data_IF_549516428615
#
_entry.id   IF_549516428615
#
_cell.length_a   1.000
_cell.length_b   1.000
_cell.length_c   1.000
_cell.angle_alpha   90.00
_cell.angle_beta   90.00
_cell.angle_gamma   90.00
#
_symmetry.space_group_name_H-M   'P 1'
#
loop_
_entity.id
_entity.type
_entity.pdbx_description
1 polymer ?
#
# COMPACT_ATOMS: atom_id res chain seq x y z
N UNK A 1 -1.96 -18.20 10.73
CA UNK A 1 -1.12 -16.74 10.60
C UNK A 1 -2.21 -15.74 9.32
N UNK A 2 -2.21 -14.92 10.01
CA UNK A 2 -3.05 -13.59 9.32
C UNK A 2 -2.76 -13.38 7.53
N UNK A 3 -3.61 -13.09 6.91
CA UNK A 3 -3.16 -12.95 5.70
C UNK A 3 -2.28 -11.72 5.42
N UNK A 4 -2.64 -10.21 6.83
CA UNK A 4 -2.36 -9.05 6.67
C UNK A 4 -0.51 -9.15 7.15
N UNK A 5 -0.36 -10.02 7.35
CA UNK A 5 1.23 -11.13 8.06
C UNK A 5 1.85 -11.51 6.70
N UNK A 6 1.46 -12.39 5.72
CA UNK A 6 1.69 -12.57 4.15
C UNK A 6 2.38 -11.77 3.19
N UNK A 7 1.34 -10.16 3.19
CA UNK A 7 2.09 -9.36 2.64
C UNK A 7 3.06 -8.70 2.41
N UNK A 8 3.92 -8.95 3.85
CA UNK A 8 5.01 -8.79 4.04
C UNK A 8 5.85 -9.18 3.24
N UNK A 9 5.71 -10.30 2.08
CA UNK A 9 6.48 -10.94 1.23
C UNK A 9 6.35 -10.50 0.16
N UNK A 10 5.39 -9.81 -0.19
CA UNK A 10 4.98 -9.98 -1.47
C UNK A 10 5.60 -7.91 -1.65
N UNK A 11 6.59 -8.21 -2.89
CA UNK A 11 7.49 -6.90 -2.90
C UNK A 11 7.10 -5.89 -4.25
N UNK A 12 6.14 -6.33 -5.11
CA UNK A 12 5.02 -5.82 -6.20
C UNK A 12 4.17 -4.76 -5.67
N UNK A 13 4.14 -3.37 -6.19
CA UNK A 13 3.09 -2.61 -5.95
C UNK A 13 1.71 -3.43 -6.70
N UNK A 14 0.73 -3.76 -5.59
CA UNK A 14 -0.65 -4.55 -5.98
C UNK A 14 -1.71 -3.79 -5.56
N UNK A 15 -2.96 -3.44 -5.73
CA UNK A 15 -4.24 -3.08 -5.34
C UNK A 15 -5.02 -5.04 -4.71
N UNK A 16 -4.42 -5.41 -3.92
CA UNK A 16 -4.85 -6.46 -3.48
C UNK A 16 -6.25 -6.83 -2.68
N UNK A 17 -7.13 -7.30 -2.88
CA UNK A 17 -8.86 -7.04 -2.63
C UNK A 17 -8.53 -9.00 -2.41
N UNK A 18 -10.09 -8.79 -1.24
CA UNK A 18 -9.25 -10.43 -0.39
C UNK A 18 -10.91 -10.24 0.05
N UNK A 19 -11.49 -11.81 0.33
CA UNK A 19 -12.68 -12.05 0.92
C UNK A 19 -12.15 -13.07 1.74
N UNK A 20 -13.05 -13.41 2.59
CA UNK A 20 -13.27 -14.26 3.69
C UNK A 20 -14.18 -15.17 4.31
N UNK A 21 -14.23 -16.45 4.50
CA UNK A 21 -15.52 -17.24 4.87
C UNK A 21 -16.25 -16.99 5.56
N UNK A 22 -15.91 -15.55 6.76
CA UNK A 22 -17.01 -14.89 7.40
C UNK A 22 -18.20 -13.64 6.65
N UNK A 23 -17.43 -13.54 5.26
CA UNK A 23 -18.26 -13.06 4.83
C UNK A 23 -17.71 -11.45 4.73
N UNK A 24 -16.47 -11.33 4.94
CA UNK A 24 -15.47 -10.27 5.21
C UNK A 24 -14.69 -10.01 3.88
N UNK A 25 -14.91 -8.90 3.37
CA UNK A 25 -14.47 -8.41 2.39
C UNK A 25 -13.30 -6.96 2.58
N UNK A 26 -12.25 -6.91 1.40
CA UNK A 26 -11.65 -5.47 1.89
C UNK A 26 -10.56 -5.61 0.41
N UNK A 27 -9.86 -4.71 0.73
CA UNK A 27 -8.77 -3.79 -0.20
C UNK A 27 -7.88 -3.36 0.65
N UNK A 28 -6.50 -3.82 0.24
CA UNK A 28 -5.39 -3.24 0.22
C UNK A 28 -4.25 -3.20 -0.57
N UNK A 29 -3.41 -1.94 -0.68
CA UNK A 29 -2.58 -1.43 -0.94
C UNK A 29 -1.33 -2.06 -0.48
N UNK A 30 -0.22 -2.89 -1.48
CA UNK A 30 0.98 -3.76 -0.65
C UNK A 30 1.99 -3.43 -1.74
N UNK A 31 2.96 -3.72 -1.28
CA UNK A 31 4.25 -3.88 -2.19
C UNK A 31 5.25 -3.08 -1.27
N UNK A 32 6.73 -3.07 -1.45
CA UNK A 32 7.56 -2.64 -0.88
C UNK A 32 7.39 -0.68 -1.13
N UNK A 33 7.24 -0.23 -0.54
CA UNK A 33 7.46 0.99 -0.29
C UNK A 33 7.94 2.04 0.34
N UNK A 34 9.81 2.75 -0.83
CA UNK A 34 10.13 3.25 0.01
C UNK A 34 9.73 4.57 0.50
N UNK A 35 10.34 4.66 1.81
CA UNK A 35 10.16 6.24 2.49
C UNK A 35 11.30 7.42 2.01
N UNK A 36 10.92 8.17 1.86
CA UNK A 36 11.83 9.16 0.74
C UNK A 36 11.77 10.87 1.26
N UNK A 37 11.93 11.03 2.35
CA UNK A 37 11.61 12.18 3.01
C UNK A 37 11.52 13.48 2.01
N UNK A 38 12.63 13.32 1.36
CA UNK A 38 13.41 14.77 0.33
C UNK A 38 12.89 14.61 -0.76
N UNK A 39 12.10 13.39 -1.68
CA UNK A 39 12.06 13.69 -2.58
C UNK A 39 10.25 12.78 -2.93
N UNK A 40 9.78 13.18 -4.42
CA UNK A 40 8.57 12.82 -4.77
C UNK A 40 8.47 11.53 -5.10
N UNK A 41 9.44 11.19 -5.69
CA UNK A 41 9.31 10.61 -7.27
C UNK A 41 9.48 10.83 -8.86
N UNK A 42 9.14 11.80 -8.77
CA UNK A 42 8.90 11.98 -10.02
C UNK A 42 10.18 12.28 -11.20
N UNK A 43 11.12 12.40 -10.88
CA UNK A 43 12.59 12.56 -10.93
C UNK A 43 14.15 11.65 -10.53
N UNK A 44 14.98 11.42 -11.49
CA UNK A 44 15.84 10.95 -10.66
C UNK A 44 16.44 12.01 -9.44
N UNK A 45 16.61 10.94 -8.33
CA UNK A 45 17.21 11.29 -7.04
C UNK A 45 18.88 11.80 -7.20
N UNK A 46 19.53 12.75 -6.81
CA UNK A 46 20.78 12.96 -6.95
C UNK A 46 21.49 11.53 -6.20
N UNK A 47 22.54 11.11 -6.23
CA UNK A 47 23.14 10.05 -5.92
C UNK A 47 24.62 9.99 -5.16
N UNK A 48 24.30 11.24 -4.45
CA UNK A 48 25.46 10.93 -3.73
C UNK A 48 24.84 10.98 -1.64
N UNK A 49 23.34 10.24 -1.66
CA UNK A 49 23.47 10.21 -0.09
C UNK A 49 22.40 10.91 0.39
N UNK A 50 22.47 12.44 -0.05
CA UNK A 50 21.52 13.15 0.67
C UNK A 50 19.93 13.21 0.73
N UNK A 51 19.43 12.26 -0.16
CA UNK A 51 17.98 11.43 -0.72
C UNK A 51 18.21 10.38 -0.45
N UNK A 52 19.07 9.60 0.41
CA UNK A 52 18.84 7.86 0.53
C UNK A 52 17.29 7.87 1.10
N UNK A 53 17.10 6.65 1.18
CA UNK A 53 15.94 6.32 1.37
C UNK A 53 16.29 5.38 2.87
N UNK A 54 15.34 5.92 3.74
CA UNK A 54 14.92 5.80 5.17
C UNK A 54 14.54 4.60 5.60
N UNK A 55 14.24 3.85 4.94
CA UNK A 55 13.56 2.55 4.80
C UNK A 55 12.41 2.12 4.15
N UNK A 56 11.24 1.42 4.61
CA UNK A 56 10.07 0.88 3.77
C UNK A 56 9.01 0.93 4.76
N UNK A 57 8.05 1.75 4.12
CA UNK A 57 6.85 1.99 4.92
C UNK A 57 6.08 1.00 5.28
N UNK A 58 5.85 0.25 6.87
CA UNK A 58 5.08 -0.92 7.19
C UNK A 58 3.74 -0.62 6.29
N UNK A 59 3.77 -2.19 5.52
CA UNK A 59 2.24 -2.11 5.21
C UNK A 59 0.78 -2.51 6.21
N UNK A 60 1.30 -2.34 6.99
CA UNK A 60 0.17 -1.95 8.05
C UNK A 60 -0.57 -0.55 8.26
N UNK A 61 0.46 0.21 7.72
CA UNK A 61 0.56 1.90 7.36
C UNK A 61 -0.37 2.42 6.21
N UNK A 62 -0.17 1.79 4.97
CA UNK A 62 -0.63 1.64 3.80
C UNK A 62 -2.17 1.93 3.93
N UNK A 63 -2.72 2.37 2.68
CA UNK A 63 -4.04 2.47 2.98
C UNK A 63 -4.54 1.23 2.60
N UNK A 64 -5.77 1.17 3.27
CA UNK A 64 -6.65 0.02 3.03
C UNK A 64 -8.35 -0.06 3.50
N UNK A 65 -8.94 -0.61 3.19
CA UNK A 65 -10.48 -0.68 3.27
C UNK A 65 -10.32 -2.56 3.79
N UNK A 66 -11.34 -2.56 5.22
CA UNK A 66 -11.86 -3.70 5.38
C UNK A 66 -13.18 -3.37 6.04
N UNK A 67 -14.39 -4.71 5.32
CA UNK A 67 -15.78 -4.65 5.69
C UNK A 67 -16.44 -3.88 5.40
N UNK A 68 -16.01 -2.81 4.33
CA UNK A 68 -16.76 -1.21 4.39
C UNK A 68 -18.61 -1.71 4.05
N UNK A 69 -18.95 -0.59 5.04
CA UNK A 69 -20.66 -0.20 5.46
C UNK A 69 -21.47 -0.30 4.05
N UNK A 70 -20.43 0.23 2.66
CA UNK A 70 -21.34 0.60 1.59
C UNK A 70 -21.34 -0.73 0.91
N UNK A 71 -20.73 -2.07 1.34
CA UNK A 71 -21.15 -2.98 0.32
C UNK A 71 -19.73 -3.43 -0.33
N UNK A 72 -19.23 -2.86 -1.16
CA UNK A 72 -17.40 -3.16 -1.55
C UNK A 72 -16.75 -1.90 -1.71
N UNK A 73 -15.64 -2.55 -2.33
CA UNK A 73 -14.36 -1.52 -2.77
C UNK A 73 -14.34 -2.10 -4.51
N UNK A 74 -13.93 -0.93 -5.24
CA UNK A 74 -13.61 -1.45 -6.42
C UNK A 74 -12.49 -0.80 -6.72
N UNK A 75 -11.37 -1.53 -7.60
CA UNK A 75 -10.03 -0.79 -8.32
C UNK A 75 -10.00 -1.33 -10.08
N UNK A 76 -9.51 0.18 -10.21
CA UNK A 76 -9.35 -0.13 -12.03
C UNK A 76 -8.28 0.20 -11.96
N UNK A 77 -6.76 0.49 -11.01
CA UNK A 77 -5.84 0.95 -11.71
C UNK A 77 -5.88 2.63 -11.46
N UNK A 78 -6.70 3.54 -11.22
CA UNK A 78 -7.39 4.62 -10.46
C UNK A 78 -6.43 5.17 -9.07
N UNK A 79 -6.22 6.37 -9.17
CA UNK A 79 -5.46 6.84 -8.01
C UNK A 79 -6.57 6.84 -6.61
N UNK A 80 -6.11 5.59 -5.95
CA UNK A 80 -7.12 5.15 -5.21
C UNK A 80 -6.78 5.71 -3.69
N UNK A 81 -5.77 6.48 -3.84
CA UNK A 81 -5.18 6.93 -1.93
C UNK A 81 -6.10 7.91 -1.44
N UNK A 82 -6.38 8.00 -0.51
CA UNK A 82 -7.35 8.94 0.41
C UNK A 82 -6.89 10.21 0.60
N UNK A 83 -8.00 11.27 0.33
CA UNK A 83 -7.41 12.68 0.46
C UNK A 83 -6.17 13.07 1.25
N UNK A 84 -5.16 13.97 0.35
CA UNK A 84 -4.47 14.44 1.94
C UNK A 84 -3.63 13.02 2.26
N UNK A 85 -3.40 12.04 1.93
CA UNK A 85 -2.65 10.81 1.73
C UNK A 85 -1.07 11.24 1.58
#
# INVERSE_FOLDING_TARGET
>A
ASLRKAFKLHVSPTNLHYADIDGNTGWQTIGFTPRRPKHDGLFPAPGDGAFDWTGILPVEDMPHVYSPREGGFASANQMNLPAGY
#
